data_IF_860091553264
#
_entry.id   IF_860091553264
#
_cell.length_a   1.000
_cell.length_b   1.000
_cell.length_c   1.000
_cell.angle_alpha   90.00
_cell.angle_beta   90.00
_cell.angle_gamma   90.00
#
_symmetry.space_group_name_H-M   'P 1'
#
loop_
_entity.id
_entity.type
_entity.pdbx_description
1 polymer ?
#
# COMPACT_ATOMS: atom_id res chain seq x y z
N UNK A 1 24.48 -9.64 22.61
CA UNK A 1 23.40 -8.32 22.59
C UNK A 1 22.27 -8.21 21.39
N UNK A 2 21.41 -8.46 21.45
CA UNK A 2 20.58 -8.38 20.28
C UNK A 2 20.41 -6.28 20.32
N UNK A 3 20.20 -6.05 19.33
CA UNK A 3 20.11 -4.09 19.11
C UNK A 3 19.22 -4.11 17.88
N UNK A 4 18.26 -3.21 18.04
CA UNK A 4 17.74 -2.29 17.16
C UNK A 4 17.63 -1.10 16.66
N UNK A 5 18.66 -0.74 15.74
CA UNK A 5 18.51 0.29 14.77
C UNK A 5 17.95 1.05 13.31
N UNK A 6 18.03 2.01 13.31
CA UNK A 6 17.98 2.41 12.13
C UNK A 6 18.76 2.24 10.82
N UNK A 7 18.44 1.63 10.13
CA UNK A 7 19.37 1.15 8.76
C UNK A 7 20.29 2.40 8.88
N UNK A 8 21.66 2.70 8.40
CA UNK A 8 22.69 3.35 8.03
C UNK A 8 23.54 2.40 6.74
N UNK A 9 23.83 3.57 5.61
CA UNK A 9 24.77 3.11 4.41
C UNK A 9 26.05 2.02 4.96
N UNK A 10 26.10 2.08 6.00
CA UNK A 10 27.28 1.64 6.42
C UNK A 10 26.69 -0.16 6.89
N UNK A 11 25.70 -0.36 7.02
CA UNK A 11 24.95 -1.69 7.16
C UNK A 11 24.56 -1.71 6.19
N UNK A 12 24.85 -1.72 4.60
CA UNK A 12 24.30 -2.28 3.31
C UNK A 12 25.17 -3.32 2.75
N UNK A 13 26.25 -3.49 2.99
CA UNK A 13 27.22 -3.95 2.37
C UNK A 13 26.79 -5.92 3.97
N UNK A 14 26.19 -5.68 4.93
CA UNK A 14 26.14 -6.79 5.99
C UNK A 14 24.95 -7.25 5.23
N UNK A 15 23.75 -6.34 4.88
CA UNK A 15 22.37 -6.92 4.23
C UNK A 15 22.09 -7.49 2.92
N UNK A 16 23.06 -7.08 2.23
CA UNK A 16 23.47 -7.40 1.01
C UNK A 16 24.01 -9.45 1.05
N UNK A 17 24.93 -9.66 2.06
CA UNK A 17 25.59 -10.76 2.68
C UNK A 17 24.52 -11.69 3.02
N UNK A 18 23.83 -11.10 4.55
CA UNK A 18 22.36 -12.38 4.28
C UNK A 18 21.49 -12.45 3.69
N UNK A 19 20.98 -11.18 2.60
CA UNK A 19 20.07 -11.61 1.54
C UNK A 19 20.56 -13.10 0.17
N UNK A 20 22.02 -12.53 0.01
CA UNK A 20 22.70 -14.46 -0.78
C UNK A 20 22.26 -15.18 -0.01
N UNK A 21 22.59 -15.47 1.63
CA UNK A 21 22.26 -16.22 2.21
C UNK A 21 20.97 -17.02 2.24
N UNK A 22 20.08 -16.25 2.12
CA UNK A 22 18.59 -16.38 1.61
C UNK A 22 18.18 -17.55 0.93
N UNK A 23 18.80 -17.70 -0.38
CA UNK A 23 19.38 -18.56 -1.42
C UNK A 23 18.09 -18.95 -2.63
N UNK A 24 17.35 -18.16 -1.86
CA UNK A 24 15.96 -18.48 -3.01
C UNK A 24 15.45 -17.05 -4.50
N UNK A 25 15.37 -17.52 -5.55
CA UNK A 25 15.80 -16.79 -6.55
C UNK A 25 15.18 -15.70 -7.00
N UNK A 26 14.56 -14.82 -5.88
CA UNK A 26 14.18 -13.87 -6.08
C UNK A 26 14.96 -12.42 -5.74
N UNK A 27 16.60 -12.75 -5.24
CA UNK A 27 17.36 -12.09 -5.03
C UNK A 27 17.85 -10.80 -5.81
N UNK A 28 17.61 -10.76 -7.12
CA UNK A 28 17.82 -9.53 -7.93
C UNK A 28 16.85 -8.70 -7.59
N UNK A 29 15.78 -9.08 -7.11
CA UNK A 29 14.20 -8.05 -7.19
C UNK A 29 14.81 -7.72 -6.24
N UNK A 30 14.99 -8.28 -4.81
CA UNK A 30 15.62 -7.70 -3.55
C UNK A 30 16.56 -6.83 -3.82
N UNK A 31 17.54 -7.24 -4.13
CA UNK A 31 19.08 -6.46 -4.32
C UNK A 31 18.49 -4.97 -5.30
N UNK A 32 17.62 -4.86 -6.23
CA UNK A 32 17.58 -3.87 -6.72
C UNK A 32 16.26 -2.65 -5.72
N UNK A 33 15.52 -3.85 -4.75
CA UNK A 33 14.36 -2.83 -4.22
C UNK A 33 15.31 -2.15 -2.92
N UNK A 34 16.51 -2.42 -2.52
CA UNK A 34 18.12 -2.47 -1.27
C UNK A 34 18.31 -1.24 -2.04
N UNK A 35 19.13 -1.28 -3.32
CA UNK A 35 19.82 0.02 -3.93
C UNK A 35 18.54 1.25 -3.84
N UNK A 36 17.47 0.72 -3.84
CA UNK A 36 16.41 2.38 -3.83
C UNK A 36 16.68 2.57 -2.13
N UNK A 37 16.31 1.42 -1.17
CA UNK A 37 16.41 1.60 0.56
C UNK A 37 18.05 2.40 0.76
N UNK A 38 19.12 1.88 -0.35
CA UNK A 38 20.53 3.00 0.09
C UNK A 38 20.45 4.20 0.09
N UNK A 39 19.79 4.77 -1.05
CA UNK A 39 19.33 6.14 -1.59
C UNK A 39 18.79 6.54 0.21
N UNK A 40 17.53 5.58 0.43
CA UNK A 40 16.77 6.43 1.97
C UNK A 40 18.01 6.06 3.49
N UNK A 41 18.40 5.14 3.16
CA UNK A 41 20.05 4.97 4.16
C UNK A 41 20.95 6.67 3.86
N UNK A 42 21.07 7.09 3.02
CA UNK A 42 21.38 8.34 2.80
C UNK A 42 20.90 9.37 3.19
N UNK A 43 19.65 9.61 3.15
CA UNK A 43 18.56 10.88 3.51
C UNK A 43 18.53 10.64 4.92
N UNK A 44 18.94 9.42 5.56
CA UNK A 44 18.98 9.72 7.08
C UNK A 44 20.48 10.21 7.66
N UNK A 45 21.35 10.36 7.07
CA UNK A 45 22.12 11.57 7.13
C UNK A 45 21.68 12.91 6.79
N UNK A 46 20.94 13.39 6.41
CA UNK A 46 20.52 14.64 5.95
C UNK A 46 18.73 14.56 6.96
N UNK A 47 19.04 16.09 7.81
CA UNK A 47 18.22 16.18 8.90
C UNK A 47 16.75 16.47 8.44
N UNK A 48 16.30 16.37 7.01
CA UNK A 48 15.10 16.84 6.40
C UNK A 48 14.31 15.15 6.88
N UNK A 49 13.57 15.50 7.83
CA UNK A 49 12.21 14.72 8.26
C UNK A 49 11.06 14.29 7.30
N UNK A 50 11.14 13.53 6.07
CA UNK A 50 10.14 13.39 5.80
C UNK A 50 9.22 12.34 6.07
N UNK A 51 8.11 13.26 6.65
CA UNK A 51 7.05 12.22 7.48
C UNK A 51 6.28 11.04 6.53
N UNK A 52 6.64 10.93 5.27
CA UNK A 52 5.95 9.80 4.51
C UNK A 52 6.94 9.06 3.70
N UNK A 53 8.26 9.07 4.20
CA UNK A 53 9.71 8.61 3.92
C UNK A 53 9.38 6.93 4.24
N UNK A 54 9.82 6.07 3.55
CA UNK A 54 10.17 4.51 3.90
C UNK A 54 11.17 4.67 5.51
N UNK A 55 10.92 4.13 6.37
CA UNK A 55 12.14 3.75 7.34
C UNK A 55 12.07 2.42 7.71
N UNK A 56 13.69 2.11 7.39
CA UNK A 56 14.08 0.43 7.70
C UNK A 56 14.78 0.68 8.95
N UNK A 57 14.58 -0.16 9.71
CA UNK A 57 15.28 -1.09 10.63
C UNK A 57 15.85 -2.47 10.85
N UNK A 58 16.89 -2.45 11.57
CA UNK A 58 17.48 -3.73 11.53
C UNK A 58 18.10 -4.33 12.79
N UNK A 59 17.56 -5.40 12.91
CA UNK A 59 18.15 -6.38 14.15
C UNK A 59 18.97 -7.01 14.22
N UNK A 60 20.18 -6.73 15.06
CA UNK A 60 21.98 -6.89 15.10
C UNK A 60 21.98 -8.17 16.25
N UNK A 61 22.80 -9.12 16.42
CA UNK A 61 23.17 -9.52 17.21
C UNK A 61 24.57 -9.83 16.94
N UNK A 62 25.59 -9.24 17.92
CA UNK A 62 27.03 -8.84 17.73
C UNK A 62 27.35 -7.94 16.31
N UNK A 63 27.83 -8.70 15.52
CA UNK A 63 28.04 -8.30 14.23
C UNK A 63 26.69 -8.67 13.40
N UNK A 64 26.50 -9.67 13.30
CA UNK A 64 25.28 -9.99 12.43
C UNK A 64 24.23 -9.54 12.43
N UNK A 65 23.30 -9.23 11.16
CA UNK A 65 22.19 -8.79 11.24
C UNK A 65 21.20 -10.36 10.91
N UNK A 66 20.09 -9.87 12.11
CA UNK A 66 19.35 -11.30 12.28
C UNK A 66 17.78 -11.16 11.33
N UNK A 67 17.38 -9.86 10.88
CA UNK A 67 16.60 -9.39 10.10
C UNK A 67 16.57 -8.00 9.81
N UNK A 68 15.71 -7.32 8.64
CA UNK A 68 14.96 -6.03 8.60
C UNK A 68 13.62 -6.33 8.81
N UNK A 69 13.39 -4.67 9.10
CA UNK A 69 11.93 -4.21 8.90
C UNK A 69 11.80 -3.13 8.14
N UNK A 70 10.70 -2.82 7.11
CA UNK A 70 10.58 -1.69 6.08
C UNK A 70 9.13 -1.03 6.61
N UNK A 71 8.88 -0.13 7.04
CA UNK A 71 7.79 0.98 6.87
C UNK A 71 7.71 1.76 6.58
N UNK A 72 6.38 2.47 5.91
CA UNK A 72 5.85 3.27 4.93
C UNK A 72 4.86 3.97 6.28
N UNK A 73 5.00 5.49 7.15
CA UNK A 73 3.78 6.10 7.50
C UNK A 73 2.87 6.26 6.22
N UNK A 74 1.50 6.54 6.62
CA UNK A 74 0.42 6.64 5.11
C UNK A 74 0.60 8.27 5.01
N UNK A 75 0.67 8.64 4.17
CA UNK A 75 1.03 10.22 3.60
C UNK A 75 -0.44 11.12 4.24
N UNK A 76 -0.28 12.04 4.80
CA UNK A 76 -1.17 12.80 5.40
C UNK A 76 -2.29 12.12 6.70
N UNK A 77 -1.54 10.73 6.62
CA UNK A 77 -2.05 9.70 7.92
C UNK A 77 -1.19 9.35 8.91
N UNK A 78 -0.73 9.71 9.70
CA UNK A 78 0.75 9.43 10.76
C UNK A 78 0.17 8.41 11.61
N UNK A 79 -1.36 8.45 11.77
CA UNK A 79 -1.72 7.51 12.01
C UNK A 79 -1.88 5.58 12.22
N UNK A 80 -1.62 5.49 10.76
CA UNK A 80 -1.68 4.23 9.64
C UNK A 80 -0.01 3.88 9.43
N UNK A 81 -0.05 2.90 9.87
CA UNK A 81 1.65 2.79 8.85
C UNK A 81 1.66 1.50 8.41
N UNK A 82 2.10 1.31 7.52
CA UNK A 82 2.29 0.14 5.99
C UNK A 82 3.51 -0.51 7.02
N UNK A 83 3.53 -1.64 7.07
CA UNK A 83 4.64 -2.65 6.94
C UNK A 83 5.11 -2.98 5.36
N UNK A 84 6.02 -2.80 5.00
CA UNK A 84 6.25 -3.33 3.18
C UNK A 84 7.38 -4.22 2.81
N UNK A 85 7.97 -4.70 4.23
CA UNK A 85 8.88 -5.23 4.09
C UNK A 85 9.53 -6.21 5.43
N UNK A 86 9.44 -7.29 5.78
CA UNK A 86 9.96 -8.03 7.27
C UNK A 86 11.10 -9.14 6.55
N UNK A 87 12.10 -8.96 6.68
CA UNK A 87 13.01 -9.93 6.46
C UNK A 87 13.42 -10.43 7.56
N UNK A 88 13.78 -11.65 7.94
CA UNK A 88 14.87 -12.55 8.40
C UNK A 88 15.07 -13.98 8.55
N UNK A 89 16.24 -14.44 9.26
CA UNK A 89 16.97 -15.46 8.79
C UNK A 89 15.77 -16.40 9.56
N UNK A 90 16.04 -17.40 8.57
CA UNK A 90 15.61 -18.89 8.60
C UNK A 90 15.51 -19.13 9.90
N UNK A 91 14.84 -20.06 10.69
CA UNK A 91 14.50 -20.44 12.21
C UNK A 91 14.65 -19.28 13.01
N UNK A 92 14.72 -18.13 12.56
CA UNK A 92 14.65 -16.52 13.58
C UNK A 92 13.44 -16.15 13.70
N UNK A 93 12.34 -16.24 14.04
CA UNK A 93 10.70 -16.46 14.26
C UNK A 93 10.91 -15.30 15.34
N UNK A 94 11.61 -15.46 16.35
CA UNK A 94 11.53 -14.21 17.46
C UNK A 94 12.27 -13.05 16.86
N UNK A 95 13.40 -12.84 15.95
CA UNK A 95 13.46 -11.93 15.25
C UNK A 95 12.42 -10.78 14.67
N UNK A 96 11.99 -11.91 13.71
CA UNK A 96 10.55 -11.12 12.83
C UNK A 96 9.59 -10.65 14.04
N UNK A 97 9.25 -11.44 15.16
CA UNK A 97 8.63 -11.20 15.99
C UNK A 97 8.92 -9.49 16.62
N UNK A 98 10.53 -9.72 17.11
CA UNK A 98 10.91 -8.29 17.61
C UNK A 98 11.03 -7.46 16.75
N UNK A 99 10.94 -6.92 15.84
CA UNK A 99 10.83 -6.24 15.25
C UNK A 99 9.88 -5.48 14.62
N UNK A 100 8.76 -6.59 14.46
CA UNK A 100 7.09 -5.89 14.59
C UNK A 100 6.79 -5.09 15.59
N UNK A 101 7.33 -6.03 16.57
CA UNK A 101 6.64 -5.25 17.99
C UNK A 101 7.19 -3.91 18.38
N UNK A 102 8.73 -3.83 18.39
CA UNK A 102 9.65 -2.93 18.03
C UNK A 102 8.58 -1.64 17.37
N UNK A 103 8.11 -1.87 15.76
CA UNK A 103 7.81 -0.78 15.10
C UNK A 103 6.22 -0.66 15.96
N UNK A 104 5.81 -1.55 16.43
CA UNK A 104 4.58 -0.98 17.04
C UNK A 104 4.44 -0.35 18.24
N UNK A 105 5.26 -0.50 19.12
CA UNK A 105 5.86 0.13 20.44
C UNK A 105 6.14 1.44 19.51
N UNK A 106 7.32 1.73 18.47
CA UNK A 106 8.10 3.23 18.44
C UNK A 106 6.75 3.97 17.87
N UNK A 107 6.10 3.48 16.79
CA UNK A 107 4.94 4.32 16.26
C UNK A 107 3.88 4.72 17.24
N UNK A 108 3.47 3.60 17.82
CA UNK A 108 2.56 3.72 18.65
C UNK A 108 2.82 5.20 19.65
N UNK A 109 3.86 5.21 20.60
CA UNK A 109 4.25 6.42 20.71
C UNK A 109 3.99 7.24 20.15
N UNK A 110 4.14 7.56 18.99
CA UNK A 110 4.12 9.09 18.12
C UNK A 110 2.99 8.91 17.92
N UNK A 111 1.74 8.01 18.02
CA UNK A 111 0.28 8.09 18.12
C UNK A 111 -0.14 7.07 16.95
N UNK A 112 0.49 6.44 16.08
CA UNK A 112 0.11 5.23 15.38
C UNK A 112 -0.98 4.28 15.99
N UNK A 113 -2.34 4.08 15.32
CA UNK A 113 -3.42 3.28 15.79
C UNK A 113 -3.75 2.14 15.07
N UNK A 114 -3.51 2.08 13.95
CA UNK A 114 -3.45 1.04 12.62
C UNK A 114 -1.82 0.77 12.10
N UNK A 115 -2.01 -0.69 11.92
CA UNK A 115 -0.41 -0.93 11.18
C UNK A 115 -0.99 -2.06 10.33
N UNK A 116 -0.78 -2.17 8.81
CA UNK A 116 -1.17 -2.75 7.93
C UNK A 116 -0.12 -3.60 7.53
N UNK A 117 -0.33 -4.67 6.59
CA UNK A 117 1.27 -5.64 6.10
C UNK A 117 0.00 -6.23 5.03
N UNK A 118 0.72 -6.35 3.96
CA UNK A 118 -0.10 -7.45 2.81
C UNK A 118 1.47 -8.84 2.61
N UNK A 119 0.67 -10.00 2.81
CA UNK A 119 1.61 -10.71 3.26
C UNK A 119 0.95 -11.39 2.45
N UNK A 120 1.55 -12.74 1.33
CA UNK A 120 1.15 -13.72 0.49
C UNK A 120 0.96 -14.88 0.98
N UNK A 121 0.26 -15.16 0.49
CA UNK A 121 -0.67 -16.30 1.06
C UNK A 121 0.00 -17.59 1.25
N UNK A 122 1.18 -17.82 0.05
CA UNK A 122 1.52 -18.91 0.55
C UNK A 122 2.80 -18.92 1.47
N UNK A 123 3.04 -18.12 2.50
CA UNK A 123 4.12 -17.70 3.37
C UNK A 123 3.60 -18.18 4.59
N UNK A 124 3.22 -19.06 4.92
CA UNK A 124 2.47 -19.56 6.31
C UNK A 124 3.77 -19.26 7.30
N UNK A 125 4.69 -18.71 7.48
CA UNK A 125 5.58 -18.62 8.63
C UNK A 125 5.34 -17.33 9.26
N UNK A 126 5.05 -16.65 8.02
CA UNK A 126 5.38 -14.93 8.07
C UNK A 126 3.53 -14.54 8.21
N UNK A 127 2.29 -15.22 8.32
CA UNK A 127 0.76 -15.09 8.40
C UNK A 127 0.96 -15.94 9.76
N UNK A 128 1.38 -16.30 10.70
CA UNK A 128 1.87 -17.08 11.61
C UNK A 128 2.28 -16.62 12.32
N UNK A 129 3.21 -15.75 11.86
CA UNK A 129 4.06 -14.67 12.58
C UNK A 129 2.74 -13.37 13.17
N UNK A 130 2.19 -12.67 11.51
CA UNK A 130 1.33 -11.75 11.86
C UNK A 130 0.10 -12.71 12.68
N UNK A 131 -0.03 -13.30 12.78
CA UNK A 131 -0.96 -13.50 13.19
C UNK A 131 -1.70 -13.67 14.91
N UNK A 132 -0.52 -14.81 15.15
CA UNK A 132 -0.34 -15.53 15.89
C UNK A 132 0.44 -14.70 16.66
N UNK A 133 1.43 -14.74 16.38
CA UNK A 133 2.76 -14.09 17.36
C UNK A 133 2.79 -12.49 17.47
N UNK A 134 1.91 -11.47 16.63
CA UNK A 134 1.96 -10.20 16.81
C UNK A 134 0.18 -9.85 16.90
N UNK A 135 -0.87 -10.52 16.49
CA UNK A 135 -2.14 -10.53 17.08
C UNK A 135 -2.33 -9.91 16.12
N UNK A 136 -2.10 -9.58 14.35
CA UNK A 136 -2.99 -8.70 13.34
C UNK A 136 -4.13 -9.92 13.06
N UNK A 137 -4.63 -9.02 12.56
CA UNK A 137 -6.35 -9.74 12.24
C UNK A 137 -6.29 -10.10 10.88
N UNK A 138 -6.63 -10.71 9.75
CA UNK A 138 -6.90 -10.95 8.50
C UNK A 138 -7.87 -9.96 8.36
N UNK A 139 -7.93 -8.81 7.62
CA UNK A 139 -9.27 -7.66 6.96
C UNK A 139 -9.99 -8.78 5.98
N UNK A 140 -8.73 -9.06 4.58
CA UNK A 140 -9.52 -9.30 3.25
C UNK A 140 -7.98 -9.90 2.54
N UNK A 141 -8.28 -9.69 1.10
CA UNK A 141 -7.48 -10.40 0.20
C UNK A 141 -6.96 -9.21 -1.04
N UNK A 142 -6.42 -9.31 -1.53
CA UNK A 142 -5.66 -8.53 -2.70
C UNK A 142 -4.74 -9.34 -4.03
N UNK A 143 -6.07 -10.15 -4.88
CA UNK A 143 -5.25 -10.93 -6.31
C UNK A 143 -4.34 -10.11 -7.24
N UNK A 144 -3.36 -10.73 -7.77
CA UNK A 144 -2.69 -10.24 -8.79
C UNK A 144 -2.54 -10.84 -9.79
N UNK A 145 -3.45 -10.60 -10.96
CA UNK A 145 -3.60 -11.28 -12.00
C UNK A 145 -2.59 -10.49 -13.18
N UNK A 146 -2.50 -11.78 -13.81
CA UNK A 146 -1.60 -11.75 -15.20
C UNK A 146 -2.41 -11.51 -16.88
N UNK A 147 -1.74 -9.85 -17.40
CA UNK A 147 -2.56 -9.59 -18.18
C UNK A 147 -1.52 -9.82 -19.91
N UNK A 148 -0.37 -11.32 -19.35
CA UNK A 148 -0.03 -11.52 -20.96
C UNK A 148 -0.60 -11.79 -22.11
N UNK A 149 -1.49 -12.50 -22.28
CA UNK A 149 -2.68 -12.90 -23.09
C UNK A 149 -3.69 -11.96 -23.16
N UNK A 150 -3.96 -10.78 -22.41
CA UNK A 150 -5.19 -10.02 -22.37
C UNK A 150 -5.57 -9.57 -24.15
N UNK A 151 -6.23 -9.58 -24.58
CA UNK A 151 -6.78 -9.17 -25.86
C UNK A 151 -8.08 -8.12 -25.44
N UNK A 152 -8.27 -6.90 -25.74
CA UNK A 152 -9.19 -6.01 -26.08
C UNK A 152 -10.25 -6.12 -26.93
N UNK A 153 -11.74 -6.38 -26.37
CA UNK A 153 -12.86 -7.33 -27.17
C UNK A 153 -13.23 -5.93 -27.87
N UNK A 154 -12.89 -4.65 -26.99
CA UNK A 154 -13.58 -3.26 -27.36
C UNK A 154 -12.64 -2.02 -28.07
N UNK A 155 -12.96 -1.00 -28.67
CA UNK A 155 -11.79 -0.23 -29.19
C UNK A 155 -11.83 0.79 -27.96
N UNK A 156 -10.88 1.38 -27.84
CA UNK A 156 -10.25 2.36 -26.74
C UNK A 156 -11.49 3.38 -27.12
N UNK A 157 -12.66 3.92 -26.73
CA UNK A 157 -13.42 5.36 -26.70
C UNK A 157 -12.76 6.26 -25.55
N UNK A 158 -12.88 5.47 -24.39
CA UNK A 158 -12.81 6.56 -23.51
C UNK A 158 -11.46 7.24 -23.33
N UNK A 159 -11.70 8.57 -22.85
CA UNK A 159 -10.42 10.02 -23.19
C UNK A 159 -9.79 9.93 -21.51
N UNK A 160 -8.85 9.16 -20.97
CA UNK A 160 -8.26 9.14 -19.97
C UNK A 160 -7.49 10.66 -19.92
N UNK A 161 -7.13 11.37 -18.70
CA UNK A 161 -6.65 12.33 -18.61
C UNK A 161 -5.46 11.91 -17.74
N UNK A 162 -4.05 12.86 -17.25
CA UNK A 162 -3.34 12.81 -16.30
C UNK A 162 -4.09 13.17 -14.84
N UNK A 163 -4.04 12.41 -13.97
CA UNK A 163 -4.02 12.63 -12.52
C UNK A 163 -3.55 14.31 -11.69
N UNK A 164 -4.26 15.00 -11.58
CA UNK A 164 -3.78 16.54 -10.94
C UNK A 164 -3.95 16.63 -9.38
N UNK A 165 -3.08 17.14 -8.63
CA UNK A 165 -3.11 17.44 -7.25
C UNK A 165 -4.48 18.10 -7.25
N UNK A 166 -5.28 18.38 -7.87
CA UNK A 166 -6.72 18.99 -7.75
C UNK A 166 -7.60 17.52 -7.79
N UNK A 167 -7.31 16.72 -8.24
CA UNK A 167 -8.40 15.89 -8.21
C UNK A 167 -8.63 15.01 -6.90
N UNK A 168 -7.28 14.53 -6.35
CA UNK A 168 -7.02 14.02 -5.23
C UNK A 168 -8.30 14.35 -4.33
N UNK A 169 -9.36 15.08 -3.77
CA UNK A 169 -10.41 14.93 -3.16
C UNK A 169 -11.49 13.65 -3.82
N UNK A 170 -11.69 14.10 -5.10
CA UNK A 170 -12.78 13.01 -6.29
C UNK A 170 -11.72 11.70 -6.05
N UNK A 171 -10.60 11.71 -6.18
CA UNK A 171 -9.85 10.11 -6.64
C UNK A 171 -10.04 9.37 -5.06
N UNK A 172 -9.84 10.32 -3.74
CA UNK A 172 -9.91 9.76 -2.71
C UNK A 172 -11.39 9.30 -2.28
N UNK A 173 -12.49 9.89 -2.76
CA UNK A 173 -14.10 10.09 -2.63
C UNK A 173 -14.78 8.80 -3.29
N UNK A 174 -14.02 8.45 -4.50
CA UNK A 174 -14.43 7.65 -5.53
C UNK A 174 -13.46 6.37 -5.02
N UNK A 175 -12.63 6.32 -4.46
CA UNK A 175 -12.06 4.52 -3.51
C UNK A 175 -12.69 4.47 -2.63
N UNK A 176 -13.31 5.45 -1.76
CA UNK A 176 -14.00 4.81 -0.23
C UNK A 176 -15.57 5.00 -1.06
N UNK A 177 -16.19 5.28 -1.89
CA UNK A 177 -17.36 4.70 -2.53
C UNK A 177 -17.23 3.70 -2.43
N UNK A 178 -16.59 2.91 -3.40
CA UNK A 178 -16.21 1.52 -3.68
C UNK A 178 -16.00 0.47 -2.70
N UNK A 179 -15.45 0.65 -1.58
CA UNK A 179 -15.14 -0.56 -0.38
C UNK A 179 -16.90 -0.46 0.21
N UNK A 180 -16.30 -1.93 0.62
CA UNK A 180 -18.06 -2.49 1.06
C UNK A 180 -17.76 -2.06 2.74
N UNK A 181 -19.12 -1.87 3.49
CA UNK A 181 -19.08 -1.23 4.35
C UNK A 181 -18.19 -1.75 5.57
N UNK A 182 -17.91 -3.14 5.60
CA UNK A 182 -17.13 -3.88 6.61
C UNK A 182 -16.50 -3.10 6.72
N UNK A 183 -15.13 -3.08 5.37
CA UNK A 183 -14.04 -2.80 5.05
C UNK A 183 -13.43 -1.43 5.42
N UNK A 184 -14.81 -0.22 5.73
CA UNK A 184 -14.50 1.36 5.03
C UNK A 184 -13.63 2.02 6.70
N UNK A 185 -13.68 1.08 7.54
CA UNK A 185 -12.81 1.92 8.90
C UNK A 185 -11.67 1.64 8.79
N UNK A 186 -10.64 0.75 8.26
CA UNK A 186 -9.43 0.15 8.18
C UNK A 186 -8.96 0.42 6.60
N UNK A 187 -9.79 0.44 5.84
CA UNK A 187 -9.32 0.89 4.35
C UNK A 187 -9.24 2.20 3.67
N UNK A 188 -10.28 2.78 4.32
CA UNK A 188 -10.51 3.96 3.89
C UNK A 188 -9.05 4.81 3.11
N UNK A 189 -8.90 5.66 2.60
CA UNK A 189 -8.02 6.70 2.33
C UNK A 189 -8.33 8.17 2.65
N UNK A 190 -7.25 8.95 2.95
CA UNK A 190 -7.54 10.19 3.06
C UNK A 190 -7.35 11.14 1.19
N UNK A 191 -7.42 12.35 0.97
CA UNK A 191 -7.09 13.00 -0.21
C UNK A 191 -5.72 13.18 -0.26
N UNK A 192 -4.59 13.41 0.72
CA UNK A 192 -3.52 13.39 0.79
C UNK A 192 -2.49 12.02 0.18
N UNK A 193 -3.02 11.07 0.19
CA UNK A 193 -2.76 9.93 0.22
C UNK A 193 -2.66 9.84 -1.68
N UNK A 194 -3.54 10.80 -2.36
CA UNK A 194 -3.47 10.25 -3.80
C UNK A 194 -2.91 11.95 -4.29
N UNK A 195 -2.40 13.07 -3.21
CA UNK A 195 -1.67 13.78 -4.13
C UNK A 195 -0.13 13.54 -4.16
N UNK A 196 0.79 13.89 -5.51
CA UNK A 196 2.02 13.82 -5.55
C UNK A 196 3.15 14.78 -4.64
N UNK A 197 3.68 14.05 -3.90
CA UNK A 197 5.05 14.68 -3.31
C UNK A 197 5.77 16.03 -4.48
N UNK A 198 6.07 17.37 -4.03
CA UNK A 198 6.53 18.13 -5.70
C UNK A 198 8.10 17.26 -5.71
N UNK A 199 9.15 16.42 -4.99
CA UNK A 199 9.90 15.65 -5.30
C UNK A 199 9.67 14.00 -5.67
N UNK A 200 8.55 14.28 -5.86
CA UNK A 200 7.88 12.81 -6.51
C UNK A 200 9.08 11.95 -7.62
N UNK A 201 9.45 13.23 -8.91
CA UNK A 201 10.18 12.59 -9.79
C UNK A 201 12.03 12.63 -9.37
N UNK A 202 12.18 12.78 -8.30
CA UNK A 202 13.20 12.16 -7.70
C UNK A 202 13.79 10.91 -7.09
N UNK A 203 12.38 10.18 -6.83
CA UNK A 203 12.24 8.77 -6.43
C UNK A 203 11.98 7.92 -7.43
N UNK A 204 13.28 7.06 -7.87
CA UNK A 204 13.13 6.00 -9.00
C UNK A 204 11.43 5.27 -9.04
N UNK A 205 10.64 5.82 -8.26
CA UNK A 205 9.53 4.63 -8.79
C UNK A 205 8.82 5.57 -9.83
N UNK A 206 8.64 4.90 -10.78
CA UNK A 206 7.75 4.84 -11.69
C UNK A 206 6.10 4.81 -11.23
N UNK A 207 5.16 6.00 -11.02
CA UNK A 207 3.85 5.86 -11.02
C UNK A 207 2.93 6.68 -11.99
N UNK A 208 2.31 6.16 -12.60
CA UNK A 208 1.34 7.01 -13.44
C UNK A 208 0.08 7.42 -13.32
N UNK A 209 -0.75 8.19 -13.01
CA UNK A 209 -1.85 8.23 -13.08
C UNK A 209 -2.62 8.93 -13.80
N UNK A 210 -3.81 8.37 -13.98
CA UNK A 210 -4.99 9.15 -14.64
C UNK A 210 -6.50 8.68 -14.07
N UNK A 211 -7.40 9.48 -14.95
CA UNK A 211 -8.59 9.90 -14.15
C UNK A 211 -9.56 9.97 -15.56
N UNK A 212 -10.92 9.22 -15.34
CA UNK A 212 -11.81 9.09 -16.27
C UNK A 212 -12.34 10.08 -15.92
N UNK A 213 -13.28 11.43 -16.62
CA UNK A 213 -14.59 12.44 -16.11
C UNK A 213 -15.42 11.88 -16.80
N UNK A 214 -16.56 12.15 -16.19
CA UNK A 214 -18.07 12.20 -17.05
C UNK A 214 -18.09 13.45 -17.69
N UNK A 215 -18.43 13.55 -19.21
CA UNK A 215 -18.28 14.78 -19.62
C UNK A 215 -19.81 15.73 -19.17
N UNK A 216 -20.23 14.79 -18.80
CA UNK A 216 -21.80 15.94 -18.77
C UNK A 216 -22.05 16.54 -16.92
N UNK A 217 -20.96 15.67 -16.13
CA UNK A 217 -20.97 16.17 -14.79
C UNK A 217 -20.09 16.29 -14.10
N UNK A 218 -18.80 16.38 -14.78
CA UNK A 218 -16.94 16.88 -14.48
C UNK A 218 -16.72 16.13 -12.85
N UNK A 219 -17.65 14.78 -12.83
CA UNK A 219 -17.34 14.06 -11.95
C UNK A 219 -16.27 12.90 -12.41
N UNK A 220 -14.91 12.68 -11.53
CA UNK A 220 -14.48 11.40 -11.86
C UNK A 220 -14.91 10.32 -11.69
N UNK A 221 -15.26 9.07 -12.58
CA UNK A 221 -15.94 8.10 -12.93
C UNK A 221 -14.53 6.80 -12.60
N UNK A 222 -14.02 7.27 -13.04
CA UNK A 222 -12.81 6.15 -13.17
C UNK A 222 -11.30 6.59 -12.42
N UNK A 223 -10.52 5.82 -11.81
CA UNK A 223 -9.13 6.32 -11.70
C UNK A 223 -8.30 4.92 -11.44
N UNK A 224 -7.01 5.28 -12.29
CA UNK A 224 -6.18 4.45 -12.82
C UNK A 224 -4.42 4.75 -12.22
N UNK A 225 -4.17 3.92 -11.76
CA UNK A 225 -2.72 3.75 -11.37
C UNK A 225 -2.08 2.83 -11.70
N UNK A 226 -0.28 3.23 -12.45
CA UNK A 226 0.39 2.26 -13.16
C UNK A 226 1.37 2.61 -12.44
N UNK A 227 2.00 1.59 -11.71
CA UNK A 227 3.44 1.31 -10.99
C UNK A 227 4.62 0.50 -11.51
N UNK A 228 5.64 0.88 -11.18
CA UNK A 228 6.65 -0.54 -11.58
C UNK A 228 7.77 -0.41 -10.88
N UNK A 229 8.37 -0.69 -9.92
CA UNK A 229 9.90 -0.70 -9.53
C UNK A 229 11.20 -1.11 -10.70
N UNK A 230 10.68 -1.70 -11.62
CA UNK A 230 11.95 -2.27 -12.00
C UNK A 230 11.92 -1.99 -13.45
N UNK A 231 10.48 -1.66 -13.87
CA UNK A 231 10.72 -0.95 -15.75
C UNK A 231 10.27 -2.36 -15.92
N UNK A 232 9.92 -3.05 -15.40
CA UNK A 232 9.79 -4.49 -16.37
C UNK A 232 8.48 -5.12 -15.77
N UNK A 233 8.07 -5.31 -14.51
CA UNK A 233 6.61 -5.31 -14.21
C UNK A 233 6.00 -4.29 -13.63
N UNK A 234 5.09 -4.22 -14.32
CA UNK A 234 4.12 -3.26 -14.13
C UNK A 234 2.54 -4.19 -13.30
N UNK A 235 2.22 -2.81 -12.42
CA UNK A 235 0.94 -3.51 -11.70
C UNK A 235 0.03 -2.12 -11.93
N UNK A 236 -1.06 -2.39 -12.57
CA UNK A 236 -2.18 -1.60 -12.84
C UNK A 236 -3.40 -1.73 -11.75
N UNK A 237 -3.89 -0.70 -10.89
CA UNK A 237 -4.77 -0.59 -9.68
C UNK A 237 -5.74 0.28 -10.63
N UNK A 238 -7.18 0.05 -10.59
CA UNK A 238 -8.88 0.19 -10.74
C UNK A 238 -9.12 0.60 -10.06
N UNK A 239 -9.83 1.74 -10.43
CA UNK A 239 -11.07 2.68 -9.06
C UNK A 239 -12.20 3.02 -10.23
N UNK A 240 -13.14 2.48 -9.85
CA UNK A 240 -14.35 2.58 -10.83
C UNK A 240 -15.87 3.03 -9.82
N UNK A 241 -16.47 4.16 -10.34
CA UNK A 241 -17.81 3.97 -9.92
C UNK A 241 -18.77 3.21 -10.30
N UNK A 242 -19.71 2.69 -9.48
CA UNK A 242 -20.89 1.31 -9.61
C UNK A 242 -21.74 2.32 -10.18
N UNK A 243 -21.96 3.12 -10.55
CA UNK A 243 -23.11 4.12 -11.14
C UNK A 243 -23.04 4.40 -12.29
N UNK A 244 -21.89 4.11 -12.75
CA UNK A 244 -21.67 4.37 -14.33
C UNK A 244 -20.52 2.96 -14.72
N UNK A 245 -21.50 2.64 -16.30
CA UNK A 245 -21.12 1.48 -17.08
C UNK A 245 -19.56 1.92 -17.79
N UNK A 246 -18.54 1.51 -16.75
CA UNK A 246 -17.38 1.83 -17.43
C UNK A 246 -16.82 0.28 -17.89
N UNK A 247 -16.72 0.25 -18.96
CA UNK A 247 -15.64 -0.82 -19.67
C UNK A 247 -14.14 -1.00 -19.27
N UNK A 248 -14.23 -2.29 -18.50
CA UNK A 248 -12.74 -2.79 -17.83
C UNK A 248 -11.84 -2.91 -19.13
N UNK A 249 -12.48 -3.25 -20.33
CA UNK A 249 -11.62 -3.77 -21.30
C UNK A 249 -11.08 -2.00 -21.59
N UNK A 250 -12.01 -1.38 -22.08
CA UNK A 250 -11.42 -0.11 -22.02
C UNK A 250 -10.45 0.34 -21.25
N UNK A 251 -10.40 0.77 -20.01
CA UNK A 251 -9.38 0.36 -19.26
C UNK A 251 -8.43 0.27 -18.97
N UNK A 252 -8.40 -1.28 -19.11
CA UNK A 252 -6.99 -2.36 -19.10
C UNK A 252 -6.13 -2.17 -20.80
N UNK A 253 -7.34 -1.66 -21.91
CA UNK A 253 -6.65 -1.77 -22.60
C UNK A 253 -5.78 0.38 -23.23
N UNK A 254 -6.25 0.86 -22.45
CA UNK A 254 -5.62 2.09 -22.28
C UNK A 254 -4.39 1.87 -21.61
N UNK A 255 -4.25 0.83 -20.28
CA UNK A 255 -3.12 1.14 -19.52
C UNK A 255 -2.06 0.88 -19.97
N UNK A 256 -2.48 -0.85 -20.85
CA UNK A 256 -1.13 -1.43 -21.89
C UNK A 256 -0.58 -0.54 -22.73
N UNK A 257 -1.88 0.55 -23.55
CA UNK A 257 -1.02 1.08 -24.41
C UNK A 257 -0.14 2.18 -23.87
N UNK A 258 -0.21 2.77 -22.99
CA UNK A 258 -0.03 3.75 -21.96
C UNK A 258 1.90 3.34 -21.38
N UNK A 259 2.07 1.87 -20.89
CA UNK A 259 3.43 1.18 -20.95
C UNK A 259 3.54 0.52 -22.13
N UNK A 260 3.19 0.20 -23.34
CA UNK A 260 3.91 -0.08 -24.79
C UNK A 260 4.35 0.94 -25.37
N UNK A 261 3.92 2.60 -25.44
CA UNK A 261 4.16 3.74 -25.57
C UNK A 261 5.74 4.35 -25.18
N UNK A 262 6.39 3.22 -23.81
CA UNK A 262 7.26 3.56 -23.29
C UNK A 262 8.30 2.51 -23.50
N UNK A 263 7.88 1.11 -23.41
CA UNK A 263 8.31 -0.09 -22.98
C UNK A 263 7.96 -1.24 -23.81
N UNK A 264 8.92 -1.99 -25.05
CA UNK A 264 8.29 -2.82 -25.64
C UNK A 264 8.23 -4.15 -24.86
N UNK A 265 8.90 -4.66 -24.18
CA UNK A 265 9.16 -5.69 -23.52
C UNK A 265 8.95 -5.65 -22.13
N UNK A 266 7.52 -5.94 -21.31
CA UNK A 266 6.91 -5.67 -20.41
C UNK A 266 5.93 -7.06 -20.13
N UNK A 267 5.94 -6.88 -18.31
CA UNK A 267 4.89 -7.78 -17.95
C UNK A 267 4.01 -6.92 -17.36
N UNK A 268 2.76 -6.79 -17.43
CA UNK A 268 1.48 -5.90 -16.58
C UNK A 268 0.57 -7.06 -15.93
N UNK A 269 0.30 -6.75 -14.49
CA UNK A 269 -0.49 -7.64 -13.75
C UNK A 269 -1.50 -6.58 -13.32
N UNK A 270 -2.75 -7.00 -13.10
CA UNK A 270 -3.99 -6.15 -12.51
C UNK A 270 -4.44 -6.91 -10.96
N UNK A 271 -4.40 -5.72 -10.51
CA UNK A 271 -4.60 -5.88 -8.88
C UNK A 271 -6.18 -5.82 -8.66
N UNK A 272 -6.17 -6.87 -7.87
CA UNK A 272 -7.84 -6.91 -7.81
C UNK A 272 -8.02 -6.83 -6.26
N UNK A 273 -8.89 -5.95 -5.74
CA UNK A 273 -9.15 -5.69 -4.16
C UNK A 273 -10.41 -6.66 -4.09
N UNK A 274 -10.54 -7.54 -3.19
CA UNK A 274 -11.78 -8.67 -2.39
C UNK A 274 -12.65 -7.73 -1.76
N UNK A 275 -11.96 -6.24 -1.20
CA UNK A 275 -13.04 -5.46 -0.29
C UNK A 275 -13.37 -4.35 -0.51
N UNK A 276 -13.55 -4.75 -2.33
CA UNK A 276 -14.76 -3.68 -3.05
C UNK A 276 -16.36 -4.03 -3.00
N UNK A 277 -17.17 -3.29 -3.16
CA UNK A 277 -18.57 -3.46 -3.36
C UNK A 277 -18.26 -4.67 -5.58
N UNK A 278 -17.76 -4.39 -6.48
CA UNK A 278 -17.48 -4.30 -7.04
C UNK A 278 -16.70 -5.69 -7.65
N UNK A 279 -15.47 -6.63 -6.46
CA UNK A 279 -15.13 -7.28 -6.26
C UNK A 279 -15.21 -8.51 -7.56
N UNK A 280 -16.57 -9.05 -7.04
CA UNK A 280 -16.94 -10.60 -7.55
C UNK A 280 -17.46 -10.71 -9.70
N UNK A 281 -17.62 -8.94 -9.51
CA UNK A 281 -18.01 -8.40 -10.27
C UNK A 281 -16.74 -8.80 -11.39
N UNK A 282 -15.59 -7.97 -10.91
CA UNK A 282 -14.27 -7.86 -11.48
C UNK A 282 -13.61 -9.08 -11.78
N UNK A 283 -14.21 -10.26 -10.40
CA UNK A 283 -13.36 -11.40 -10.60
C UNK A 283 -13.63 -11.98 -12.08
N UNK A 284 -15.23 -12.25 -11.89
CA UNK A 284 -16.09 -12.71 -13.16
C UNK A 284 -15.41 -12.50 -14.75
N UNK A 285 -15.52 -10.93 -14.42
CA UNK A 285 -14.61 -10.07 -15.70
C UNK A 285 -13.30 -10.93 -16.27
N UNK A 286 -12.60 -11.24 -15.10
CA UNK A 286 -11.08 -11.60 -15.30
C UNK A 286 -11.03 -12.96 -15.73
N UNK A 287 -11.90 -13.90 -15.29
CA UNK A 287 -11.77 -15.14 -15.58
C UNK A 287 -12.14 -15.22 -17.10
N UNK A 288 -13.68 -14.38 -17.29
CA UNK A 288 -14.06 -14.32 -18.59
C UNK A 288 -13.16 -14.22 -19.53
N UNK A 289 -12.21 -13.39 -18.72
CA UNK A 289 -10.98 -13.04 -19.96
C UNK A 289 -9.98 -14.45 -20.13
N UNK A 290 -10.04 -15.07 -19.53
CA UNK A 290 -9.35 -16.59 -19.47
C UNK A 290 -7.82 -15.92 -18.65
N UNK A 291 -7.30 -15.04 -18.05
CA UNK A 291 -6.43 -14.31 -17.29
C UNK A 291 -6.08 -15.54 -15.82
N UNK A 292 -4.73 -15.54 -15.16
CA UNK A 292 -4.43 -15.98 -14.39
C UNK A 292 -4.37 -15.61 -13.22
N UNK A 293 -4.45 -15.62 -11.85
CA UNK A 293 -4.09 -15.34 -10.56
C UNK A 293 -3.33 -15.88 -10.18
N UNK A 294 -1.45 -14.89 -10.42
CA UNK A 294 -0.80 -15.76 -10.44
C UNK A 294 -0.29 -15.07 -8.65
N UNK A 295 -0.60 -14.62 -8.25
CA UNK A 295 -0.67 -13.71 -6.09
C UNK A 295 -1.42 -13.20 -5.44
N UNK A 296 -1.81 -14.24 -4.39
CA UNK A 296 -3.07 -14.06 -3.79
C UNK A 296 -2.01 -13.07 -2.48
N UNK A 297 -2.70 -12.30 -1.71
CA UNK A 297 -1.93 -11.57 -0.42
C UNK A 297 -3.15 -11.09 0.41
N UNK A 298 -2.74 -12.04 1.73
CA UNK A 298 -3.63 -11.32 2.47
C UNK A 298 -3.76 -10.31 3.24
N UNK A 299 -4.31 -9.68 3.29
CA UNK A 299 -4.13 -8.05 3.81
C UNK A 299 -4.36 -8.07 5.19
N UNK A 300 -3.18 -8.24 6.15
CA UNK A 300 -3.24 -7.85 7.60
C UNK A 300 -3.11 -6.75 8.08
N UNK A 301 -4.17 -6.44 9.42
CA UNK A 301 -4.36 -4.82 9.85
C UNK A 301 -4.34 -5.67 11.56
N UNK A 302 -3.61 -4.48 12.46
CA UNK A 302 -3.74 -4.47 13.48
C UNK A 302 -3.91 -3.14 14.05
N UNK A 303 -5.19 -3.02 14.70
CA UNK A 303 -5.66 -1.73 14.89
C UNK A 303 -5.96 -1.76 16.66
N UNK A 304 -5.15 -0.64 17.22
CA UNK A 304 -5.70 0.03 18.35
C UNK A 304 -7.16 0.99 18.42
N UNK A 305 -7.84 0.69 19.53
CA UNK A 305 -8.61 1.74 19.51
C UNK A 305 -8.71 2.50 21.02
N UNK A 306 -8.32 3.81 20.64
CA UNK A 306 -8.11 4.86 21.25
C UNK A 306 -9.70 5.13 21.41
N UNK A 307 -9.70 5.15 23.05
CA UNK A 307 -11.14 5.79 23.58
C UNK A 307 -11.42 7.40 23.30
N UNK A 308 -12.25 7.27 22.85
CA UNK A 308 -12.75 8.65 21.98
C UNK A 308 -12.79 9.40 23.80
N UNK A 309 -12.18 10.47 23.88
CA UNK A 309 -12.32 11.46 25.05
C UNK A 309 -13.29 11.79 24.85
N UNK A 310 -14.38 11.49 25.49
CA UNK A 310 -15.81 12.21 26.08
C UNK A 310 -15.27 13.78 26.01
N UNK A 311 -15.63 14.29 25.26
CA UNK A 311 -15.90 15.88 25.45
C UNK A 311 -16.91 15.78 26.67
N UNK A 312 -16.20 16.37 27.79
CA UNK A 312 -17.05 16.18 29.34
C UNK A 312 -17.80 17.70 28.54
N UNK A 313 -19.19 16.69 28.10
CA UNK A 313 -20.47 17.40 27.74
C UNK A 313 -20.73 18.48 29.41
N UNK A 314 -20.05 19.77 28.80
CA UNK A 314 -20.42 20.84 30.08
C UNK A 314 -21.82 20.94 29.79
N UNK A 315 -22.75 20.19 30.93
CA UNK A 315 -24.02 20.40 31.16
C UNK A 315 -24.06 21.68 31.28
N UNK A 316 -24.61 22.52 29.97
CA UNK A 316 -24.95 23.99 29.93
C UNK A 316 -26.44 23.55 30.77
N UNK A 317 -26.36 23.30 32.22
CA UNK A 317 -27.68 23.95 32.77
C UNK A 317 -28.72 25.43 32.61
N UNK A 318 -29.22 25.58 31.22
CA UNK A 318 -30.10 26.62 31.28
C UNK A 318 -31.38 26.31 32.31
N UNK A 319 -31.06 27.14 33.47
CA UNK A 319 -32.15 27.58 34.51
C UNK A 319 -32.87 28.01 33.64
N UNK A 320 -34.32 27.85 32.87
CA UNK A 320 -35.60 29.05 32.66
C UNK A 320 -35.83 29.04 33.84
N UNK A 321 -35.68 30.49 33.65
CA UNK A 321 -36.22 31.18 35.05
C UNK A 321 -37.65 31.25 34.86
N UNK A 322 -38.33 30.49 36.16
CA UNK A 322 -39.82 30.18 36.67
C UNK A 322 -40.14 32.18 36.79
N UNK A 323 -41.01 32.83 36.06
CA UNK A 323 -41.84 33.85 36.21
C UNK A 323 -42.55 33.84 36.99
N UNK A 324 -42.41 34.44 38.52
CA UNK A 324 -43.30 34.39 39.00
C UNK A 324 -44.14 35.68 39.07
N UNK A 325 -45.60 35.37 38.77
CA UNK A 325 -46.29 36.44 39.08
C UNK A 325 -46.81 36.92 40.35
#
# INVERSE_FOLDING_TARGET
MTRIKRLTCFDIPKINKMIEHLGNGDTTRFQHELNNEALIAINGLVPLKYKFMPETYILSDKDEIMGLITVVPTRGNPYKINITKLIFQQNSYNAGKQLVEFIIARYGAKGAVSFCANVDQTHDELLNLFLNGCGFRQCSYENLWELKNFIPREPQKASFRYCQNSDAPDVARLYNSELNTLYKPSMERIKQEYKEPFFAGLVNFYKNRYVLEDPMTHRIIAYLSITTTDHRNFTIDISTNDGYQISYDEVINFALSEISRRKTNFNAYIKHRQYTKTADGFEKYLHERNLDCIQTKCVLIKDFYRPVKQQENVLQVFLLGETVN
#
